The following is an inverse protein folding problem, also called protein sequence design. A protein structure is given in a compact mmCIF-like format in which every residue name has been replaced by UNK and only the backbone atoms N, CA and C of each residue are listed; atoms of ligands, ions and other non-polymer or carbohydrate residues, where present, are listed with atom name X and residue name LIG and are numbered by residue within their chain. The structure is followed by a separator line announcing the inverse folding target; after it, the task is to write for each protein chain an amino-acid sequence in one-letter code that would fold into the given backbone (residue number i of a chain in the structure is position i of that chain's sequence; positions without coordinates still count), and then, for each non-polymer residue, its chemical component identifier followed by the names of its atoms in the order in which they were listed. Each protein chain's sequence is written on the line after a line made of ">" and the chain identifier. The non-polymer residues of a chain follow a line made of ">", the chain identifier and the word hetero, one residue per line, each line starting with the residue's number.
data_IF_099804615312
#
_entry.id   IF_099804615312
#
_cell.length_a   1.000
_cell.length_b   1.000
_cell.length_c   1.000
_cell.angle_alpha   90.00
_cell.angle_beta   90.00
_cell.angle_gamma   90.00
#
_symmetry.space_group_name_H-M   'P 1'
#
loop_
_entity.id
_entity.type
_entity.pdbx_description
1 polymer ?
#
# COMPACT_ATOMS: atom_id res chain seq x y z
N UNK A 1 -33.90 19.88 -30.11
CA UNK A 1 -34.35 19.47 -28.48
C UNK A 1 -32.49 19.74 -27.97
N UNK A 2 -32.84 20.88 -26.74
CA UNK A 2 -31.18 20.71 -26.27
C UNK A 2 -30.65 20.21 -25.23
N UNK A 3 -29.83 19.34 -24.84
CA UNK A 3 -29.05 18.72 -23.97
C UNK A 3 -28.22 19.74 -23.14
N UNK A 4 -29.08 20.21 -22.03
CA UNK A 4 -28.37 20.92 -20.91
C UNK A 4 -27.17 20.54 -20.65
N UNK A 5 -25.94 20.64 -20.89
CA UNK A 5 -24.66 20.55 -20.09
C UNK A 5 -24.53 21.12 -18.44
N UNK A 6 -25.10 20.73 -17.65
CA UNK A 6 -24.48 21.71 -16.44
C UNK A 6 -23.26 20.71 -15.93
N UNK A 7 -22.34 22.49 -16.47
CA UNK A 7 -21.04 22.66 -16.13
C UNK A 7 -21.35 22.53 -14.61
N UNK A 8 -20.51 21.98 -13.35
CA UNK A 8 -20.01 22.67 -11.95
C UNK A 8 -19.54 22.89 -12.21
N UNK A 9 -19.25 24.86 -12.28
CA UNK A 9 -18.52 25.23 -11.81
C UNK A 9 -17.87 25.52 -10.47
N UNK A 10 -16.74 24.98 -10.09
CA UNK A 10 -16.16 25.05 -8.95
C UNK A 10 -14.66 26.49 -8.94
N UNK A 11 -15.50 27.50 -8.50
CA UNK A 11 -15.10 28.71 -8.23
C UNK A 11 -15.02 28.60 -6.75
N UNK A 12 -13.70 28.12 -6.09
CA UNK A 12 -13.23 28.12 -5.24
C UNK A 12 -12.97 29.69 -4.30
N UNK A 13 -13.92 30.01 -3.51
CA UNK A 13 -13.28 30.84 -2.28
C UNK A 13 -12.48 30.18 -1.20
N UNK A 14 -11.30 30.34 -1.20
CA UNK A 14 -10.24 30.32 -0.42
C UNK A 14 -9.86 30.30 0.64
N UNK A 15 -11.72 30.26 1.24
CA UNK A 15 -11.60 30.35 2.72
C UNK A 15 -11.92 28.89 3.56
N UNK A 16 -10.58 28.68 4.69
CA UNK A 16 -11.12 27.10 4.77
C UNK A 16 -12.24 27.37 5.69
N UNK A 17 -13.31 26.30 5.57
CA UNK A 17 -14.37 26.12 6.25
C UNK A 17 -14.25 25.67 7.42
N UNK A 18 -15.32 26.50 8.62
CA UNK A 18 -14.94 26.07 10.02
C UNK A 18 -14.30 24.44 10.20
N UNK A 19 -15.26 23.71 9.54
CA UNK A 19 -14.91 21.93 9.53
C UNK A 19 -13.85 21.11 8.82
N UNK A 20 -12.96 22.53 7.94
CA UNK A 20 -11.95 22.01 7.70
C UNK A 20 -10.88 22.67 8.63
N UNK A 21 -10.60 23.62 9.22
CA UNK A 21 -9.91 24.17 10.19
C UNK A 21 -9.56 23.43 11.24
N UNK A 22 -11.17 22.96 11.93
CA UNK A 22 -11.39 21.84 13.10
C UNK A 22 -10.47 20.57 12.64
N UNK A 23 -10.55 19.76 11.39
CA UNK A 23 -9.79 18.71 11.42
C UNK A 23 -8.28 18.77 11.21
N UNK A 24 -7.61 19.91 10.42
CA UNK A 24 -7.00 20.11 10.80
C UNK A 24 -5.86 20.02 12.18
N UNK A 25 -6.53 20.98 13.12
CA UNK A 25 -6.15 21.25 13.93
C UNK A 25 -6.10 19.58 14.86
N UNK A 26 -7.25 18.94 14.52
CA UNK A 26 -7.03 17.80 15.58
C UNK A 26 -6.25 16.62 14.70
N UNK A 27 -5.74 16.72 13.38
CA UNK A 27 -4.21 15.97 13.48
C UNK A 27 -3.09 16.39 13.50
N UNK A 28 -3.38 17.61 14.04
CA UNK A 28 -2.01 18.79 14.33
C UNK A 28 -1.67 17.81 16.06
N UNK A 29 -2.48 17.23 16.33
CA UNK A 29 -2.79 16.80 17.81
C UNK A 29 -1.86 15.39 17.97
N UNK A 30 -1.30 14.78 16.85
CA UNK A 30 -0.23 13.57 17.03
C UNK A 30 0.32 13.14 15.80
N UNK A 31 1.12 12.95 16.14
CA UNK A 31 2.22 12.61 15.15
C UNK A 31 2.13 11.82 13.59
N UNK A 32 1.43 10.69 13.20
CA UNK A 32 0.92 10.96 11.98
C UNK A 32 0.12 11.65 11.69
N UNK A 33 -0.89 12.61 12.34
CA UNK A 33 -2.12 13.55 11.42
C UNK A 33 -0.92 15.12 11.19
N UNK A 34 0.66 15.23 12.17
CA UNK A 34 1.12 15.91 11.65
C UNK A 34 2.11 15.60 10.22
N UNK A 35 2.18 14.23 10.52
CA UNK A 35 2.89 13.80 9.19
C UNK A 35 2.52 13.65 8.04
N UNK A 36 0.81 13.57 7.63
CA UNK A 36 -0.05 13.47 6.51
C UNK A 36 -0.32 14.70 6.15
N UNK A 37 -0.48 15.79 7.64
CA UNK A 37 -0.31 17.33 6.28
C UNK A 37 0.48 17.82 5.96
N UNK A 38 1.69 17.26 6.42
CA UNK A 38 2.95 17.70 6.10
C UNK A 38 3.38 17.43 4.61
N UNK A 39 3.04 15.97 4.81
CA UNK A 39 3.58 15.12 2.92
C UNK A 39 2.45 14.91 2.14
N UNK A 40 1.35 14.71 2.60
CA UNK A 40 -0.03 14.26 1.73
C UNK A 40 0.06 13.24 1.04
N UNK A 41 0.90 11.94 2.12
CA UNK A 41 0.90 10.80 2.03
C UNK A 41 1.23 9.98 2.79
N UNK A 42 1.51 8.91 2.80
CA UNK A 42 2.74 7.62 3.80
C UNK A 42 3.94 7.53 3.20
N UNK A 43 4.90 7.09 4.12
CA UNK A 43 6.06 6.58 4.00
C UNK A 43 5.96 4.99 4.56
N UNK A 44 7.02 4.45 4.58
CA UNK A 44 7.05 3.11 4.67
C UNK A 44 6.71 3.14 6.28
N UNK A 45 7.29 3.74 7.53
CA UNK A 45 6.96 3.93 8.51
C UNK A 45 5.96 3.97 9.11
N UNK A 46 5.00 4.97 8.51
CA UNK A 46 3.81 5.55 8.68
C UNK A 46 2.67 4.20 8.15
N UNK A 47 3.24 3.49 6.99
CA UNK A 47 2.71 2.96 6.39
C UNK A 47 2.29 1.29 7.81
N UNK A 48 3.32 1.40 7.85
CA UNK A 48 3.60 0.14 8.53
C UNK A 48 3.02 0.52 10.24
N UNK A 49 2.87 1.35 10.72
CA UNK A 49 1.99 1.97 11.72
C UNK A 49 0.51 1.28 11.99
N UNK A 50 0.37 1.80 10.67
CA UNK A 50 -1.28 1.92 9.97
C UNK A 50 -1.82 -0.01 10.48
N UNK A 51 -0.74 -0.64 9.63
CA UNK A 51 -0.90 -2.07 9.26
C UNK A 51 -0.61 -2.61 10.70
N UNK A 52 0.08 -2.82 11.54
CA UNK A 52 0.02 -3.33 12.59
C UNK A 52 -0.69 -2.89 13.63
N UNK A 53 -1.50 -1.82 13.17
CA UNK A 53 -2.50 -1.44 14.47
C UNK A 53 -3.41 -2.78 14.82
N UNK A 54 -3.98 -3.13 13.66
CA UNK A 54 -5.04 -4.24 14.30
C UNK A 54 -4.37 -5.48 15.26
N UNK A 55 -2.96 -6.11 14.90
CA UNK A 55 -2.64 -6.71 15.50
C UNK A 55 -1.65 -6.31 17.52
N UNK A 56 -1.28 -5.19 17.17
CA UNK A 56 -0.75 -4.66 18.48
C UNK A 56 -1.17 -2.87 18.94
N UNK A 57 -1.21 -2.21 18.08
CA UNK A 57 -1.52 -0.88 18.18
C UNK A 57 -2.82 -1.15 19.24
N UNK A 58 -3.91 -1.49 19.09
CA UNK A 58 -5.38 -1.87 19.44
C UNK A 58 -4.99 -1.99 21.03
N UNK A 59 -3.80 -2.80 21.18
CA UNK A 59 -3.41 -3.92 22.63
C UNK A 59 -3.52 -2.65 23.31
N UNK A 60 -2.58 -1.49 23.18
CA UNK A 60 -1.67 -1.01 23.71
C UNK A 60 -2.87 0.10 24.25
N UNK A 61 -3.47 0.93 23.17
CA UNK A 61 -4.42 2.31 22.88
C UNK A 61 -3.08 3.23 23.12
N UNK A 62 -2.14 3.07 22.79
CA UNK A 62 -1.03 4.38 22.57
C UNK A 62 -0.93 4.71 21.05
N UNK A 63 -0.54 6.12 20.92
CA UNK A 63 0.47 6.53 19.83
C UNK A 63 1.42 5.81 19.62
N UNK A 64 2.21 6.70 18.51
CA UNK A 64 3.59 6.64 17.95
C UNK A 64 4.93 6.89 18.90
N UNK A 65 4.50 7.94 19.49
CA UNK A 65 4.64 8.57 20.91
C UNK A 65 4.68 8.09 22.29
N UNK A 66 3.86 7.12 22.41
CA UNK A 66 3.63 6.48 23.84
C UNK A 66 2.59 7.21 24.38
N UNK A 67 2.14 8.38 24.00
CA UNK A 67 0.31 8.91 24.60
C UNK A 67 -0.90 8.21 24.06
N UNK A 68 -1.64 8.33 24.75
CA UNK A 68 -3.34 8.03 24.80
C UNK A 68 -3.81 8.43 22.89
N UNK A 69 -3.85 7.35 21.99
CA UNK A 69 -4.83 7.98 21.05
C UNK A 69 -5.40 9.14 21.17
N UNK A 70 -5.47 9.89 20.58
CA UNK A 70 -6.56 10.75 20.37
C UNK A 70 -7.77 9.89 19.71
N UNK A 71 -9.01 10.76 19.71
CA UNK A 71 -10.44 10.21 18.99
C UNK A 71 -10.10 10.41 17.46
N UNK A 72 -9.57 11.26 17.25
CA UNK A 72 -9.25 11.43 15.59
C UNK A 72 -8.16 10.34 15.11
N UNK A 73 -7.11 10.00 15.70
CA UNK A 73 -6.14 9.00 15.16
C UNK A 73 -6.86 7.91 15.43
N UNK A 74 -7.35 7.66 16.45
CA UNK A 74 -8.33 5.86 17.13
C UNK A 74 -9.52 5.75 15.48
N UNK A 75 -10.09 6.91 15.24
CA UNK A 75 -10.90 6.84 13.96
C UNK A 75 -10.14 6.23 12.56
N UNK A 76 -9.32 7.08 12.58
CA UNK A 76 -8.14 6.95 11.48
C UNK A 76 -7.99 5.21 11.70
N UNK A 77 -7.54 5.21 12.45
CA UNK A 77 -6.70 3.51 12.33
C UNK A 77 -7.18 2.26 12.42
N UNK A 78 -8.69 2.26 12.98
CA UNK A 78 -9.91 1.34 13.01
C UNK A 78 -10.82 1.73 12.52
N UNK A 79 -11.66 2.87 11.71
CA UNK A 79 -13.15 3.21 11.22
C UNK A 79 -12.74 4.14 9.90
N UNK A 80 -11.79 4.25 9.54
CA UNK A 80 -11.37 4.90 8.03
C UNK A 80 -11.38 3.65 7.31
N UNK A 81 -12.30 3.74 6.12
CA UNK A 81 -12.76 2.91 4.92
C UNK A 81 -11.64 2.28 4.62
N UNK A 82 -10.28 3.12 3.84
CA UNK A 82 -9.52 3.21 2.49
C UNK A 82 -8.13 2.69 3.54
N UNK A 83 -8.08 2.75 4.95
CA UNK A 83 -7.07 2.54 5.72
C UNK A 83 -7.38 1.25 6.32
N UNK A 84 -8.28 0.81 6.48
CA UNK A 84 -9.32 -0.81 6.76
C UNK A 84 -9.06 -1.67 5.67
N UNK A 85 -9.42 -1.33 4.75
CA UNK A 85 -9.38 -1.32 2.93
C UNK A 85 -7.78 -2.10 3.26
N UNK A 86 -6.36 -0.71 3.48
CA UNK A 86 -5.25 -0.91 3.19
C UNK A 86 -4.89 -1.93 4.44
N UNK A 87 -5.14 -2.80 5.55
CA UNK A 87 -4.91 -3.55 6.55
C UNK A 87 -5.40 -4.76 6.18
N UNK A 88 -6.46 -4.73 5.37
CA UNK A 88 -6.90 -6.23 4.76
C UNK A 88 -6.38 -6.92 3.60
N UNK A 89 -6.05 -5.46 2.62
CA UNK A 89 -4.97 -6.02 1.67
C UNK A 89 -3.62 -6.36 2.16
N UNK A 90 -2.82 -5.72 3.04
CA UNK A 90 -1.95 -6.13 3.54
C UNK A 90 -1.57 -7.38 3.92
N UNK A 91 -3.19 -8.43 5.16
CA UNK A 91 -3.24 -9.68 5.50
C UNK A 91 -3.17 -10.70 4.20
N UNK A 92 -4.11 -10.02 3.07
CA UNK A 92 -4.19 -10.94 1.76
C UNK A 92 -2.84 -11.08 1.27
N UNK A 93 -1.98 -9.78 1.23
CA UNK A 93 -0.68 -10.01 0.91
C UNK A 93 0.45 -11.41 1.48
N UNK A 94 -0.03 -11.07 2.89
CA UNK A 94 1.07 -12.24 3.96
C UNK A 94 0.12 -13.92 3.30
N UNK A 95 -1.21 -13.82 3.32
CA UNK A 95 -1.82 -15.22 3.45
C UNK A 95 -1.72 -15.50 2.02
N UNK A 96 -1.52 -15.16 0.99
CA UNK A 96 -1.05 -15.40 -0.22
C UNK A 96 0.57 -15.77 -0.56
N UNK A 97 1.11 -14.86 -0.11
CA UNK A 97 2.62 -14.95 -0.08
C UNK A 97 3.31 -16.59 0.88
N UNK A 98 2.66 -16.43 2.00
CA UNK A 98 2.61 -18.01 3.24
C UNK A 98 2.13 -19.07 2.25
N UNK A 99 1.11 -18.91 1.36
CA UNK A 99 0.50 -20.14 1.09
C UNK A 99 1.64 -20.58 -0.44
N UNK A 100 2.12 -19.47 -1.22
CA UNK A 100 3.32 -20.23 -2.21
C UNK A 100 4.49 -20.30 -1.94
N UNK A 101 5.21 -19.91 -0.46
CA UNK A 101 6.15 -20.20 0.49
C UNK A 101 6.96 -22.00 0.00
N UNK A 102 7.90 -21.71 -0.56
CA UNK A 102 8.90 -23.01 -0.32
C UNK A 102 9.96 -22.80 -0.10
N UNK A 103 10.72 -23.87 0.25
CA UNK A 103 12.34 -23.83 0.32
C UNK A 103 12.70 -23.57 -1.02
N UNK A 104 14.09 -22.47 -0.59
CA UNK A 104 14.78 -22.22 -1.75
C UNK A 104 14.21 -21.23 -2.69
N UNK A 105 12.84 -20.58 -1.91
CA UNK A 105 12.79 -19.32 -2.67
C UNK A 105 13.13 -17.77 -2.80
N UNK A 106 13.14 -16.90 -3.62
CA UNK A 106 14.03 -15.98 -3.78
C UNK A 106 13.22 -14.63 -3.75
N UNK A 107 12.42 -14.45 -2.22
CA UNK A 107 10.81 -13.40 -2.55
C UNK A 107 11.70 -11.65 -2.49
N UNK A 108 11.27 -11.02 -3.06
CA UNK A 108 11.41 -9.14 -2.94
C UNK A 108 9.72 -8.54 -2.70
N UNK A 109 10.15 -7.47 -2.04
CA UNK A 109 9.47 -6.20 -1.43
C UNK A 109 10.17 -5.15 -2.55
N UNK A 110 8.85 -4.44 -3.14
CA UNK A 110 9.26 -3.66 -3.89
C UNK A 110 7.86 -2.82 -4.24
N UNK A 111 7.75 -1.30 -3.69
CA UNK A 111 8.62 -0.77 -2.68
C UNK A 111 8.50 -1.67 -1.41
N UNK A 112 9.62 -1.96 -0.81
CA UNK A 112 9.64 -2.55 0.36
C UNK A 112 9.10 -2.10 1.88
N UNK A 113 8.52 -0.55 1.92
CA UNK A 113 8.92 0.38 3.18
C UNK A 113 9.79 -0.47 4.26
N UNK A 114 8.87 -0.90 5.13
CA UNK A 114 9.49 -1.55 6.80
C UNK A 114 9.37 -3.66 6.21
N UNK A 115 8.85 -3.53 5.33
CA UNK A 115 8.92 -5.02 4.84
C UNK A 115 8.80 -6.02 5.35
N UNK A 116 7.49 -5.70 6.26
CA UNK A 116 6.58 -6.41 7.03
C UNK A 116 5.70 -7.09 6.31
N UNK A 117 5.61 -7.16 5.15
CA UNK A 117 4.73 -8.22 4.25
C UNK A 117 5.52 -9.34 4.17
N UNK A 118 6.90 -9.25 4.26
CA UNK A 118 7.83 -10.61 4.27
C UNK A 118 8.28 -10.89 5.30
N UNK A 119 8.71 -9.81 6.25
CA UNK A 119 9.36 -10.23 7.69
C UNK A 119 8.53 -10.69 8.53
N UNK A 120 6.95 -10.90 8.57
CA UNK A 120 5.91 -11.47 9.60
C UNK A 120 5.57 -12.60 8.65
N UNK A 121 6.38 -13.12 8.42
CA UNK A 121 5.79 -14.82 8.09
C UNK A 121 6.24 -15.74 8.33
N UNK A 122 5.53 -16.94 8.49
CA UNK A 122 5.97 -18.21 9.37
C UNK A 122 7.37 -19.17 8.55
N UNK A 123 8.52 -18.89 8.11
CA UNK A 123 9.17 -19.55 8.00
C UNK A 123 9.97 -20.86 8.61
N UNK A 124 9.44 -21.17 9.59
CA UNK A 124 9.88 -22.66 10.22
C UNK A 124 9.66 -24.18 9.37
N UNK A 125 9.28 -24.08 8.49
CA UNK A 125 9.33 -25.17 7.80
C UNK A 125 10.10 -25.43 6.28
N UNK A 126 10.36 -23.56 5.89
CA UNK A 126 11.39 -23.63 4.74
C UNK A 126 12.80 -23.43 4.79
N UNK A 127 13.49 -23.85 3.81
CA UNK A 127 15.03 -24.02 4.28
C UNK A 127 15.53 -22.96 3.00
N UNK A 128 16.65 -21.92 3.31
CA UNK A 128 17.56 -21.20 2.37
C UNK A 128 16.28 -20.01 1.34
N UNK A 129 15.65 -19.65 2.60
CA UNK A 129 15.12 -18.40 1.77
C UNK A 129 15.88 -17.01 2.14
N UNK A 130 15.99 -16.37 0.31
CA UNK A 130 16.35 -14.81 0.80
C UNK A 130 15.02 -14.43 0.24
N UNK A 131 15.60 -13.22 0.97
CA UNK A 131 14.51 -12.19 1.16
C UNK A 131 15.65 -10.72 0.55
N UNK A 132 14.62 -10.17 -0.70
CA UNK A 132 15.21 -8.56 -0.66
C UNK A 132 14.52 -7.31 -0.69
N UNK A 133 14.44 -6.38 0.24
CA UNK A 133 14.07 -5.18 0.33
C UNK A 133 14.08 -3.95 -0.69
N UNK A 134 13.22 -3.46 -1.35
CA UNK A 134 13.99 -2.18 -2.13
C UNK A 134 12.91 -1.23 -1.98
N UNK A 135 13.73 0.41 -1.61
CA UNK A 135 12.74 1.42 -1.78
C UNK A 135 13.72 2.40 -2.15
N UNK A 136 13.08 3.71 -2.38
CA UNK A 136 13.75 4.64 -2.57
C UNK A 136 13.91 5.24 -1.55
N UNK A 137 13.26 4.97 -0.48
CA UNK A 137 13.36 5.72 1.14
C UNK A 137 14.33 5.16 1.93
N UNK A 138 15.38 5.83 1.79
CA UNK A 138 16.73 5.46 3.01
C UNK A 138 16.39 4.91 4.50
N UNK A 139 15.67 6.17 4.76
CA UNK A 139 15.00 5.64 5.95
C UNK A 139 13.85 4.77 6.53
N UNK A 140 12.97 4.22 5.65
CA UNK A 140 12.57 3.26 5.67
C UNK A 140 13.52 1.89 5.54
N UNK A 141 14.45 2.14 4.52
CA UNK A 141 15.58 0.79 4.42
C UNK A 141 16.09 0.83 5.94
N UNK A 142 16.30 1.89 6.36
CA UNK A 142 16.99 1.90 7.96
C UNK A 142 16.14 1.27 8.61
N UNK A 143 15.02 1.65 8.90
CA UNK A 143 13.77 0.88 9.86
C UNK A 143 13.65 -0.86 9.35
N UNK A 144 13.79 -1.08 8.15
CA UNK A 144 13.23 -2.45 7.59
C UNK A 144 14.71 -3.29 8.15
N UNK A 145 15.73 -2.33 7.76
CA UNK A 145 17.33 -3.42 8.25
C UNK A 145 17.27 -3.56 9.99
N UNK A 146 16.87 -2.61 10.59
CA UNK A 146 16.21 -2.65 12.08
C UNK A 146 15.74 -4.15 12.71
N UNK A 147 14.45 -3.72 11.85
CA UNK A 147 13.76 -4.73 12.03
C UNK A 147 13.84 -6.57 11.89
N UNK A 148 14.65 -6.34 10.72
CA UNK A 148 14.97 -7.74 9.86
C UNK A 148 16.40 -8.11 10.78
N UNK A 149 16.68 -7.78 12.09
CA UNK A 149 17.54 -8.12 13.28
C UNK A 149 16.39 -9.02 14.14
N UNK A 150 15.35 -9.32 14.12
CA UNK A 150 14.84 -9.94 15.10
C UNK A 150 14.41 -11.00 14.09
N UNK A 151 14.43 -11.31 12.77
CA UNK A 151 14.09 -12.31 11.84
C UNK A 151 14.93 -13.82 12.24
N UNK A 152 14.14 -14.79 11.88
CA UNK A 152 14.69 -16.36 12.05
C UNK A 152 16.49 -16.14 11.15
N UNK A 153 17.20 -16.83 11.76
CA UNK A 153 18.69 -16.73 11.06
C UNK A 153 19.01 -17.73 10.12
N UNK A 154 17.91 -18.43 9.66
CA UNK A 154 17.96 -18.88 8.46
C UNK A 154 17.66 -18.23 7.30
N UNK A 155 16.96 -17.01 7.36
CA UNK A 155 17.12 -16.42 6.20
C UNK A 155 18.28 -15.56 5.59
N UNK A 156 18.36 -15.07 4.29
CA UNK A 156 19.20 -14.41 3.92
C UNK A 156 18.54 -12.88 3.92
N UNK A 157 18.98 -11.73 4.11
CA UNK A 157 17.88 -11.07 3.58
C UNK A 157 19.20 -9.46 3.63
N UNK A 158 19.03 -8.47 2.72
CA UNK A 158 19.44 -7.87 1.95
C UNK A 158 18.54 -6.96 1.55
N UNK A 159 19.41 -5.63 1.31
CA UNK A 159 18.33 -4.32 1.48
C UNK A 159 19.00 -3.38 0.27
N UNK A 160 18.38 -2.86 -0.58
CA UNK A 160 18.88 -1.99 -2.07
C UNK A 160 18.02 -0.34 -1.80
N UNK A 161 18.94 0.47 -1.95
CA UNK A 161 18.03 2.26 -2.77
C UNK A 161 17.87 2.14 -4.04
N UNK A 162 16.94 1.65 -4.00
CA UNK A 162 17.06 1.67 -5.84
C UNK A 162 15.53 2.07 -6.18
N UNK A 163 15.22 2.69 -7.14
CA UNK A 163 14.52 2.94 -8.02
C UNK A 163 13.49 1.73 -8.78
N UNK A 164 12.04 1.26 -8.40
CA UNK A 164 11.29 0.49 -8.97
C UNK A 164 11.67 -0.09 -10.56
N UNK A 165 11.33 0.82 -10.96
CA UNK A 165 12.03 1.41 -13.02
C UNK A 165 13.04 1.25 -12.99
N UNK A 166 13.85 0.98 -12.32
CA UNK A 166 15.34 0.89 -12.93
C UNK A 166 16.42 0.09 -11.87
N UNK A 167 15.49 -1.22 -11.44
CA UNK A 167 16.09 -2.42 -10.79
C UNK A 167 17.63 -2.63 -11.08
N UNK A 168 18.52 -2.62 -10.75
CA UNK A 168 19.89 -3.45 -11.29
C UNK A 168 20.11 -4.59 -11.61
N UNK A 169 21.07 -5.01 -12.39
CA UNK A 169 21.58 -6.59 -12.27
C UNK A 169 20.24 -7.56 -13.21
N UNK A 170 20.63 -8.83 -12.72
CA UNK A 170 20.38 -10.08 -13.04
C UNK A 170 19.76 -11.24 -12.07
N UNK A 171 19.34 -10.52 -10.82
CA UNK A 171 18.53 -11.41 -9.99
C UNK A 171 17.22 -11.57 -10.52
N UNK A 172 17.25 -13.02 -10.59
CA UNK A 172 15.33 -13.47 -10.30
C UNK A 172 14.79 -13.52 -8.93
N UNK A 173 13.95 -13.57 -9.26
CA UNK A 173 12.91 -14.10 -8.27
C UNK A 173 11.99 -14.37 -8.49
N UNK A 174 11.27 -15.17 -6.97
CA UNK A 174 10.55 -16.09 -7.71
C UNK A 174 8.96 -15.77 -7.09
N UNK A 175 9.24 -14.71 -6.48
CA UNK A 175 7.69 -13.61 -5.92
C UNK A 175 8.15 -12.56 -5.94
N UNK A 176 7.73 -11.23 -5.97
CA UNK A 176 7.58 -9.92 -5.82
C UNK A 176 6.61 -9.62 -5.51
N UNK A 177 6.37 -9.06 -4.16
CA UNK A 177 5.28 -8.18 -3.47
C UNK A 177 5.47 -6.90 -3.70
N UNK A 178 4.58 -6.31 -4.30
CA UNK A 178 4.37 -4.75 -4.54
C UNK A 178 3.46 -4.44 -4.43
N UNK A 179 3.43 -3.36 -2.89
CA UNK A 179 2.10 -3.35 -2.36
C UNK A 179 2.18 -1.92 -2.22
N UNK A 180 1.48 -0.78 -3.53
CA UNK A 180 0.78 0.35 -3.76
C UNK A 180 1.47 1.33 -4.29
N UNK A 181 2.63 1.08 -5.04
CA UNK A 181 2.94 1.52 -5.82
C UNK A 181 2.54 2.55 -7.28
N UNK A 182 2.03 1.58 -7.44
CA UNK A 182 1.12 2.24 -8.82
C UNK A 182 0.05 3.19 -8.77
N UNK A 183 -0.36 3.33 -7.26
CA UNK A 183 -1.54 4.26 -6.86
C UNK A 183 -1.20 5.63 -6.96
N UNK A 184 0.49 6.40 -7.16
CA UNK A 184 0.76 7.16 -7.01
C UNK A 184 1.17 7.54 -8.98
N UNK A 185 1.01 6.25 -9.09
CA UNK A 185 1.41 6.89 -10.95
C UNK A 185 -0.03 6.79 -12.18
N UNK A 186 -0.36 8.10 -12.36
CA UNK A 186 -1.47 8.20 -13.31
C UNK A 186 -1.32 7.77 -14.44
N UNK A 187 0.10 7.82 -15.05
CA UNK A 187 0.15 7.52 -16.58
C UNK A 187 0.17 5.88 -17.02
N UNK A 188 -0.65 5.51 -17.51
CA UNK A 188 -0.74 4.15 -17.99
C UNK A 188 0.32 3.54 -18.67
N UNK A 189 1.29 4.42 -19.86
CA UNK A 189 2.15 3.28 -20.33
C UNK A 189 3.36 3.43 -18.69
N UNK A 190 3.66 4.40 -17.74
CA UNK A 190 4.45 4.33 -16.60
C UNK A 190 4.18 2.89 -15.62
N UNK A 191 2.78 2.69 -15.60
CA UNK A 191 2.85 1.48 -14.92
C UNK A 191 3.02 0.27 -15.37
N UNK A 192 2.46 -0.20 -16.51
CA UNK A 192 3.20 -0.59 -17.84
C UNK A 192 4.72 -0.87 -17.51
N UNK A 193 5.33 -0.19 -17.72
CA UNK A 193 6.59 -0.26 -17.61
C UNK A 193 7.07 -0.59 -16.11
N UNK A 194 6.75 -0.33 -15.19
CA UNK A 194 6.87 -0.94 -14.12
C UNK A 194 6.47 -2.43 -13.80
N UNK A 195 5.29 -3.14 -14.30
CA UNK A 195 5.05 -4.13 -14.14
C UNK A 195 6.07 -5.14 -15.67
N UNK A 196 6.48 -4.38 -16.41
CA UNK A 196 7.54 -5.00 -17.53
C UNK A 196 8.94 -5.09 -16.62
N UNK A 197 9.18 -4.27 -15.99
CA UNK A 197 10.39 -4.22 -14.76
C UNK A 197 10.42 -5.58 -13.82
N UNK A 198 9.18 -5.08 -13.36
CA UNK A 198 9.05 -6.64 -12.64
C UNK A 198 9.16 -8.23 -13.26
N UNK A 199 8.60 -7.98 -14.31
CA UNK A 199 8.33 -9.34 -15.09
C UNK A 199 9.80 -10.01 -16.14
N UNK A 200 10.82 -8.71 -15.66
CA UNK A 200 12.15 -8.79 -16.07
C UNK A 200 13.03 -9.28 -15.39
N UNK A 201 12.64 -9.13 -13.95
CA UNK A 201 13.21 -9.57 -12.62
C UNK A 201 12.57 -10.96 -11.74
N UNK A 202 11.41 -11.35 -12.27
CA UNK A 202 11.20 -12.67 -12.05
C UNK A 202 11.13 -13.94 -12.90
N UNK A 203 11.81 -14.91 -12.54
CA UNK A 203 11.64 -16.29 -12.95
C UNK A 203 10.80 -16.30 -13.80
N UNK A 204 11.05 -17.06 -15.04
CA UNK A 204 9.48 -17.70 -15.53
C UNK A 204 8.91 -18.76 -14.77
N UNK A 205 7.40 -18.43 -14.80
CA UNK A 205 6.61 -19.16 -13.88
C UNK A 205 6.42 -18.30 -12.34
N UNK A 206 6.98 -17.59 -12.20
CA UNK A 206 7.47 -16.91 -10.91
C UNK A 206 6.18 -15.88 -10.53
N UNK A 207 5.94 -15.15 -9.58
CA UNK A 207 4.65 -14.41 -9.10
C UNK A 207 4.61 -13.40 -8.47
N UNK A 208 3.93 -12.30 -9.04
CA UNK A 208 3.52 -10.84 -8.36
C UNK A 208 2.40 -10.90 -8.04
N UNK A 209 2.39 -10.36 -6.57
CA UNK A 209 0.89 -9.84 -5.60
C UNK A 209 0.77 -8.62 -5.68
N UNK A 210 0.21 -7.86 -6.28
CA UNK A 210 -0.14 -6.14 -6.18
C UNK A 210 -1.14 -6.13 -6.03
N UNK A 211 -1.63 -4.22 -6.32
CA UNK A 211 -2.48 -4.50 -5.74
C UNK A 211 -3.39 -3.00 -6.58
N UNK A 212 -4.22 -2.51 -6.50
CA UNK A 212 -4.66 -1.51 -7.28
C UNK A 212 -5.76 -0.77 -6.44
N UNK A 213 -5.96 0.86 -6.50
CA UNK A 213 -7.15 1.65 -6.18
C UNK A 213 -8.50 1.74 -6.74
N UNK A 214 -9.31 1.12 -7.03
CA UNK A 214 -10.44 0.92 -7.47
C UNK A 214 -11.40 2.40 -7.62
N UNK A 215 -11.94 2.79 -8.42
CA UNK A 215 -13.09 4.08 -8.81
C UNK A 215 -13.87 4.70 -7.71
N UNK A 216 -13.68 5.42 -7.15
CA UNK A 216 -14.86 5.75 -5.72
C UNK A 216 -16.28 5.38 -6.05
N UNK A 217 -16.77 4.83 -7.12
CA UNK A 217 -18.21 4.49 -7.36
C UNK A 217 -18.51 2.74 -7.39
N UNK A 218 -17.36 2.00 -7.04
CA UNK A 218 -17.04 0.84 -7.16
C UNK A 218 -17.07 0.72 -5.67
N UNK A 219 -17.06 1.37 -4.61
CA UNK A 219 -16.91 1.38 -3.39
C UNK A 219 -17.66 1.04 -2.61
N UNK A 220 -17.21 0.39 -1.70
CA UNK A 220 -18.93 -0.53 -0.74
C UNK A 220 -18.46 0.06 0.78
N UNK A 221 -18.66 1.13 1.32
CA UNK A 221 -18.10 1.16 2.99
C UNK A 221 -18.87 0.24 3.46
N UNK A 222 -18.48 0.28 4.72
CA UNK A 222 -19.48 -0.54 5.71
C UNK A 222 -20.35 0.48 6.52
N UNK A 223 -19.98 1.95 6.45
CA UNK A 223 -20.52 3.12 7.19
C UNK A 223 -20.78 4.33 5.99
N UNK A 224 -21.37 4.57 5.45
CA UNK A 224 -21.60 5.60 4.99
C UNK A 224 -20.56 7.03 5.83
N UNK A 225 -21.35 7.24 6.35
CA UNK A 225 -20.69 8.36 7.38
C UNK A 225 -19.18 8.13 7.71
N UNK A 226 -18.46 7.40 7.77
CA UNK A 226 -17.20 7.33 8.03
C UNK A 226 -16.24 7.55 6.24
N UNK A 227 -17.23 6.81 5.36
CA UNK A 227 -16.62 7.39 3.74
C UNK A 227 -16.86 8.88 3.99
N UNK A 228 -17.95 9.66 4.70
CA UNK A 228 -17.88 10.98 4.13
C UNK A 228 -16.72 11.58 4.97
N UNK A 229 -16.54 11.25 6.48
CA UNK A 229 -15.63 11.66 7.29
C UNK A 229 -14.10 11.47 6.56
N UNK A 230 -14.27 10.30 6.13
CA UNK A 230 -12.72 9.91 4.93
C UNK A 230 -12.33 10.99 4.40
N UNK A 231 -13.53 11.51 3.35
CA UNK A 231 -13.41 11.85 2.12
C UNK A 231 -13.11 13.91 2.88
N UNK A 232 -13.59 14.04 3.70
CA UNK A 232 -13.50 15.87 4.28
C UNK A 232 -12.02 15.38 4.83
N UNK A 233 -11.37 14.53 5.19
CA UNK A 233 -9.73 14.63 6.23
C UNK A 233 -8.89 14.38 4.92
N UNK A 234 -8.90 13.33 4.07
CA UNK A 234 -8.16 13.26 3.00
C UNK A 234 -8.04 14.33 1.53
N UNK A 235 -9.41 14.65 1.15
CA UNK A 235 -9.23 15.53 0.22
C UNK A 235 -9.14 16.85 1.19
N UNK A 236 -10.07 17.62 1.61
CA UNK A 236 -10.40 18.59 2.35
C UNK A 236 -8.60 19.27 3.80
N UNK A 237 -8.54 18.17 4.49
CA UNK A 237 -7.91 18.14 5.48
C UNK A 237 -6.18 18.24 4.91
N UNK A 238 -5.67 16.79 4.38
CA UNK A 238 -5.05 16.63 3.42
C UNK A 238 -4.65 16.69 2.23
N UNK A 239 -5.16 16.92 1.44
CA UNK A 239 -4.88 16.95 0.36
C UNK A 239 -4.21 15.67 -0.39
N UNK A 240 -4.65 14.36 -0.63
CA UNK A 240 -4.08 13.63 -0.22
C UNK A 240 -3.85 13.13 -1.78
N UNK A 241 -2.29 12.72 -2.21
CA UNK A 241 -1.96 12.48 -3.68
C UNK A 241 -2.22 10.82 -4.15
N UNK A 242 -2.68 9.93 -3.15
CA UNK A 242 -2.52 8.16 -3.83
C UNK A 242 -4.01 8.70 -4.51
N UNK A 243 -4.03 8.80 -5.64
CA UNK A 243 -5.22 9.21 -6.19
C UNK A 243 -5.36 8.20 -8.26
N UNK A 244 -4.63 7.32 -7.97
CA UNK A 244 -4.57 7.19 -9.47
C UNK A 244 -5.25 6.09 -10.00
N UNK A 245 -6.25 5.93 -9.38
CA UNK A 245 -7.84 5.14 -10.08
C UNK A 245 -7.95 3.81 -11.19
N UNK A 246 -7.81 2.56 -11.01
CA UNK A 246 -7.92 1.76 -12.00
C UNK A 246 -9.48 1.20 -11.74
N UNK A 247 -9.88 0.54 -13.20
CA UNK A 247 -10.71 -0.36 -13.10
C UNK A 247 -9.92 -1.84 -13.39
N UNK A 248 -10.62 -3.16 -12.90
CA UNK A 248 -10.01 -4.77 -13.00
C UNK A 248 -9.69 -4.36 -14.65
N UNK A 249 -10.22 -3.69 -15.72
CA UNK A 249 -10.13 -4.09 -17.06
C UNK A 249 -8.74 -3.89 -17.43
N UNK A 250 -8.64 -2.26 -16.75
CA UNK A 250 -7.28 -1.28 -16.38
C UNK A 250 -6.11 -2.58 -16.19
N UNK A 251 -6.43 -2.46 -15.02
CA UNK A 251 -5.13 -3.77 -14.35
C UNK A 251 -4.50 -4.66 -15.35
N UNK A 252 -6.04 -5.59 -15.72
CA UNK A 252 -6.14 -6.78 -16.22
C UNK A 252 -4.89 -6.45 -17.97
N UNK A 253 -5.16 -5.30 -18.34
CA UNK A 253 -4.28 -4.93 -19.29
C UNK A 253 -3.22 -4.68 -18.95
N UNK A 254 -2.42 -4.06 -18.09
CA UNK A 254 -1.62 -3.47 -17.78
C UNK A 254 -0.62 -4.70 -17.51
N UNK A 255 -0.85 -5.65 -17.02
CA UNK A 255 -0.64 -6.24 -16.48
C UNK A 255 -0.03 -7.49 -17.68
N UNK A 256 -1.42 -8.43 -18.30
CA UNK A 256 -1.15 -8.82 -19.79
C UNK A 256 0.13 -8.44 -20.04
N UNK A 257 0.08 -6.50 -20.50
CA UNK A 257 0.83 -6.39 -21.84
C UNK A 257 1.97 -6.62 -21.35
N UNK A 258 2.31 -6.65 -20.23
CA UNK A 258 3.86 -6.28 -19.04
C UNK A 258 4.52 -7.77 -18.77
N UNK A 259 3.18 -8.92 -19.59
CA UNK A 259 3.74 -10.45 -19.54
C UNK A 259 3.49 -11.38 -18.64
N UNK A 260 2.42 -11.29 -17.68
CA UNK A 260 1.54 -11.70 -16.71
C UNK A 260 0.22 -12.12 -17.22
N UNK A 261 -0.02 -13.41 -16.56
CA UNK A 261 -1.12 -14.13 -16.69
C UNK A 261 -1.94 -13.78 -14.76
N UNK A 262 -3.22 -13.62 -15.30
CA UNK A 262 -3.89 -13.14 -14.04
C UNK A 262 -4.21 -14.32 -13.32
N UNK A 263 -4.00 -14.73 -12.26
CA UNK A 263 -4.43 -15.89 -11.35
C UNK A 263 -5.98 -15.87 -10.65
N UNK A 264 -5.44 -14.81 -9.85
CA UNK A 264 -6.58 -14.25 -8.71
C UNK A 264 -6.11 -13.07 -8.53
N UNK A 265 -7.93 -12.37 -8.41
CA UNK A 265 -8.26 -10.89 -7.72
C UNK A 265 -9.43 -11.29 -6.50
N UNK A 266 -8.72 -10.08 -5.50
CA UNK A 266 -9.63 -10.80 -4.45
C UNK A 266 -9.87 -9.27 -3.78
N UNK A 267 -11.06 -8.50 -4.23
CA UNK A 267 -11.09 -7.55 -3.26
C UNK A 267 -11.24 -7.40 -1.32
N UNK A 268 -11.07 -6.73 -1.17
CA UNK A 268 -11.07 -6.64 -0.04
C UNK A 268 -12.80 -5.85 0.37
N UNK A 269 -13.19 -6.50 1.67
CA UNK A 269 -14.67 -6.02 1.85
C UNK A 269 -15.46 -4.99 1.60
N UNK A 270 -14.38 -3.47 1.25
CA UNK A 270 -14.66 -2.55 0.87
C UNK A 270 -14.78 -1.78 -0.40
N UNK A 271 -14.01 -3.10 -1.20
CA UNK A 271 -13.64 -2.92 -2.85
C UNK A 271 -12.79 -1.97 -3.30
N UNK A 272 -12.31 -1.15 -2.05
CA UNK A 272 -11.18 -0.76 -2.56
C UNK A 272 -9.67 -0.68 -2.72
N UNK A 273 -9.46 -1.76 -2.32
CA UNK A 273 -7.75 -2.19 -2.86
C UNK A 273 -7.82 -3.71 -3.00
N UNK A 274 -8.36 -4.12 -4.20
CA UNK A 274 -8.27 -5.37 -4.53
C UNK A 274 -6.76 -5.74 -4.39
N UNK A 275 -6.49 -7.12 -3.99
CA UNK A 275 -5.31 -7.65 -4.42
C UNK A 275 -5.22 -8.58 -5.71
N UNK A 276 -3.95 -8.39 -6.53
CA UNK A 276 -4.17 -9.38 -7.63
C UNK A 276 -2.76 -10.47 -7.29
N UNK A 277 -3.01 -11.95 -7.59
CA UNK A 277 -2.09 -12.48 -8.03
C UNK A 277 -1.59 -12.80 -9.01
N UNK A 278 -0.85 -12.31 -9.44
CA UNK A 278 -0.35 -12.62 -11.35
C UNK A 278 1.02 -13.64 -11.33
N UNK A 279 0.66 -14.40 -12.25
CA UNK A 279 2.47 -15.27 -12.36
C UNK A 279 3.04 -14.88 -14.30
N UNK A 280 4.33 -14.96 -13.79
CA UNK A 280 4.97 -14.59 -15.31
C UNK A 280 5.20 -15.86 -16.31
N UNK A 281 4.26 -15.41 -17.84
CA UNK A 281 4.34 -16.16 -19.02
C UNK A 281 6.13 -16.44 -19.58
#
# INVERSE_FOLDING_TARGET
>A
MGIISHGINLTSNNQPNSDQNQIIAELQNFELGRFLLSNHGLNGYWTNYILQYPEQGHLTGLSSDGSKLSKMETWILSQCPILLATQERYQQFRRITQQLLRSNMHLASVPCGLMQDLLSLDYQAFDNIQLSGLDLDPDSLAHADQLSQSAPANLTINFACVDAWQIPGNTEWDLISSNGLNIYVPEDARCIELYQQFANKLKTGGYLITSFITPPQCWQPHNLADLTQQNLILNQGIAAKWQSFRSEKEIKRQLETAGFEILELIPDQQNMFPTVLARKI
#
